data_IF_413991434511
#
_entry.id   IF_413991434511
#
_cell.length_a   1.000
_cell.length_b   1.000
_cell.length_c   1.000
_cell.angle_alpha   90.00
_cell.angle_beta   90.00
_cell.angle_gamma   90.00
#
_symmetry.space_group_name_H-M   'P 1'
#
loop_
_entity.id
_entity.type
_entity.pdbx_description
1 polymer ?
#
# COMPACT_ATOMS: atom_id res chain seq x y z
N UNK A 1 -25.46 5.96 51.35
CA UNK A 1 -24.88 5.42 50.02
C UNK A 1 -25.56 6.58 48.90
N UNK A 2 -24.51 7.18 48.25
CA UNK A 2 -24.64 8.00 46.90
C UNK A 2 -23.26 7.57 45.94
N UNK A 3 -23.76 6.70 45.04
CA UNK A 3 -22.48 6.40 44.16
C UNK A 3 -22.44 7.50 43.00
N UNK A 4 -21.22 8.30 43.25
CA UNK A 4 -20.65 9.23 42.31
C UNK A 4 -20.05 8.34 40.60
N UNK A 5 -20.95 8.61 39.45
CA UNK A 5 -20.70 8.19 38.12
C UNK A 5 -19.62 8.58 38.01
N UNK A 6 -18.42 8.52 38.14
CA UNK A 6 -16.77 9.06 36.99
C UNK A 6 -16.98 8.32 35.61
N UNK A 7 -17.97 9.31 35.01
CA UNK A 7 -17.71 9.65 33.96
C UNK A 7 -16.56 8.76 32.94
N UNK A 8 -16.21 7.88 32.37
CA UNK A 8 -14.72 7.49 31.65
C UNK A 8 -14.75 7.97 30.24
N UNK A 9 -14.29 9.43 29.74
CA UNK A 9 -13.88 9.44 28.75
C UNK A 9 -13.69 8.40 27.68
N UNK A 10 -14.17 7.82 27.02
CA UNK A 10 -13.10 7.46 25.82
C UNK A 10 -13.05 8.09 24.49
N UNK A 11 -11.66 8.53 25.18
CA UNK A 11 -10.89 9.32 23.57
C UNK A 11 -10.70 7.90 22.43
N UNK A 12 -12.30 8.56 21.43
CA UNK A 12 -11.75 7.72 20.09
C UNK A 12 -11.05 7.86 19.24
N UNK A 13 -9.81 8.13 19.19
CA UNK A 13 -8.85 8.42 18.48
C UNK A 13 -9.26 8.07 16.62
N UNK A 14 -9.68 9.17 16.37
CA UNK A 14 -10.13 8.86 14.62
C UNK A 14 -8.79 8.74 13.91
N UNK A 15 -7.92 7.56 13.75
CA UNK A 15 -6.78 7.06 12.87
C UNK A 15 -7.19 7.59 11.83
N UNK A 16 -7.02 8.69 10.76
CA UNK A 16 -6.87 8.97 9.64
C UNK A 16 -6.40 7.81 8.81
N UNK A 17 -7.36 7.12 8.15
CA UNK A 17 -6.68 5.66 7.26
C UNK A 17 -6.40 6.79 5.91
N UNK A 18 -4.82 7.17 6.05
CA UNK A 18 -4.15 7.66 5.03
C UNK A 18 -4.22 6.43 3.93
N UNK A 19 -4.87 7.01 2.70
CA UNK A 19 -4.74 6.29 0.98
C UNK A 19 -3.37 5.17 0.99
N UNK A 20 -3.22 4.51 2.12
CA UNK A 20 -1.87 4.12 1.70
C UNK A 20 -1.72 3.05 0.66
N UNK A 21 -1.46 3.07 -0.22
CA UNK A 21 -1.16 2.43 -1.09
C UNK A 21 0.71 2.19 -0.44
N UNK A 22 0.94 0.48 -0.75
CA UNK A 22 2.15 0.04 -0.62
C UNK A 22 3.31 0.82 -1.86
N UNK A 23 3.16 1.79 -1.91
CA UNK A 23 3.69 2.36 -3.37
C UNK A 23 5.28 2.60 -2.67
N UNK A 24 6.12 2.61 -3.83
CA UNK A 24 7.32 3.00 -3.61
C UNK A 24 7.62 3.68 -2.36
N UNK A 25 8.57 3.17 -1.08
CA UNK A 25 9.13 3.88 -0.09
C UNK A 25 8.18 3.40 0.96
N UNK A 26 6.92 2.93 0.78
CA UNK A 26 6.06 2.69 1.83
C UNK A 26 6.21 1.05 1.90
N UNK A 27 4.94 0.66 3.20
CA UNK A 27 5.52 -0.33 4.09
C UNK A 27 4.57 -1.64 3.61
N UNK A 28 5.14 -2.64 3.63
CA UNK A 28 4.37 -3.77 3.38
C UNK A 28 3.06 -4.17 3.76
N UNK A 29 2.45 -3.36 5.28
CA UNK A 29 1.18 -3.82 5.34
C UNK A 29 0.12 -3.15 4.63
N UNK A 30 0.19 -2.02 3.40
CA UNK A 30 -0.15 -1.39 2.92
C UNK A 30 -0.99 -2.02 1.58
N UNK A 31 -0.02 -3.66 1.19
CA UNK A 31 -0.45 -4.56 0.17
C UNK A 31 -2.06 -5.24 0.14
N UNK A 32 -2.19 -5.66 1.70
CA UNK A 32 -3.63 -5.98 2.20
C UNK A 32 -4.52 -5.16 1.69
N UNK A 33 -4.10 -3.78 1.47
CA UNK A 33 -5.32 -2.99 1.48
C UNK A 33 -5.30 -2.41 0.13
N UNK A 34 -4.07 -2.83 -0.48
CA UNK A 34 -4.48 -2.77 -1.92
C UNK A 34 -4.88 -3.76 -2.79
N UNK A 35 -4.61 -4.90 -2.29
CA UNK A 35 -5.38 -6.19 -2.86
C UNK A 35 -6.87 -5.83 -2.89
N UNK A 36 -7.61 -5.81 -1.35
CA UNK A 36 -8.81 -5.63 -1.32
C UNK A 36 -9.62 -4.61 -1.89
N UNK A 37 -8.87 -2.89 -2.43
CA UNK A 37 -9.17 -1.99 -3.70
C UNK A 37 -9.48 -2.56 -4.10
N UNK A 38 -8.76 -2.98 -5.06
CA UNK A 38 -8.82 -3.57 -6.61
C UNK A 38 -9.19 -4.95 -6.98
N UNK A 39 -9.50 -5.23 -6.03
CA UNK A 39 -10.21 -6.92 -5.86
C UNK A 39 -9.13 -8.07 -6.54
N UNK A 40 -8.03 -7.80 -6.45
CA UNK A 40 -6.64 -9.13 -6.90
C UNK A 40 -6.54 -9.73 -6.19
N UNK A 41 -6.24 -11.12 -6.75
CA UNK A 41 -5.76 -12.14 -6.13
C UNK A 41 -4.37 -11.79 -5.67
N UNK A 42 -4.10 -12.17 -4.45
CA UNK A 42 -2.14 -12.19 -3.92
C UNK A 42 -1.43 -13.00 -3.65
N UNK A 43 -0.45 -13.52 -4.28
CA UNK A 43 0.95 -14.39 -4.19
C UNK A 43 1.78 -13.51 -3.52
N UNK A 44 2.60 -14.25 -2.80
CA UNK A 44 3.88 -13.92 -1.97
C UNK A 44 5.12 -14.72 -2.58
N UNK A 45 5.97 -14.70 -2.88
CA UNK A 45 7.32 -15.09 -2.80
C UNK A 45 8.47 -14.37 -1.82
N UNK A 46 9.20 -15.46 -1.47
CA UNK A 46 10.00 -15.22 -0.45
C UNK A 46 11.25 -15.57 -0.97
N UNK A 47 12.10 -14.77 -1.36
CA UNK A 47 13.96 -14.82 -2.04
C UNK A 47 14.44 -14.63 -0.92
N UNK A 48 15.68 -15.20 -0.78
CA UNK A 48 16.62 -14.32 0.33
C UNK A 48 16.90 -13.29 0.50
N UNK A 49 16.78 -11.96 -0.47
CA UNK A 49 17.02 -10.90 -0.07
C UNK A 49 15.82 -10.12 -0.14
N UNK A 50 14.81 -10.40 -0.88
CA UNK A 50 13.32 -9.88 -0.41
C UNK A 50 11.98 -10.65 -0.67
N UNK A 51 10.20 -9.90 -0.43
CA UNK A 51 9.83 -10.69 -0.69
C UNK A 51 9.29 -9.95 -1.66
N UNK A 52 8.68 -10.74 -2.91
CA UNK A 52 7.85 -10.79 -4.38
C UNK A 52 6.22 -10.79 -3.98
N UNK A 53 5.53 -9.30 -3.46
CA UNK A 53 4.15 -9.46 -3.40
C UNK A 53 3.48 -9.20 -4.74
N UNK A 54 2.76 -9.88 -5.75
CA UNK A 54 1.89 -10.27 -6.96
C UNK A 54 0.83 -9.82 -6.62
N UNK A 55 0.17 -9.04 -6.72
CA UNK A 55 -0.99 -8.47 -7.02
C UNK A 55 -2.16 -9.12 -8.32
N UNK A 56 -2.63 -9.74 -9.11
CA UNK A 56 -3.35 -10.25 -10.33
C UNK A 56 -4.55 -9.68 -10.47
N UNK A 57 -5.31 -8.80 -11.35
CA UNK A 57 -6.44 -8.59 -11.51
C UNK A 57 -6.92 -9.49 -12.86
N UNK A 58 -8.78 -9.24 -12.46
CA UNK A 58 -9.38 -10.17 -13.85
C UNK A 58 -9.34 -10.09 -15.09
N UNK A 59 -8.68 -8.81 -15.07
CA UNK A 59 -8.62 -8.38 -16.93
C UNK A 59 -6.63 -9.02 -17.30
N UNK A 60 -6.15 -9.96 -16.60
CA UNK A 60 -5.05 -10.46 -16.97
C UNK A 60 -3.74 -9.10 -16.44
N UNK A 61 -4.41 -7.51 -15.76
CA UNK A 61 -3.68 -6.84 -15.18
C UNK A 61 -2.64 -7.38 -13.87
N UNK A 62 -1.37 -6.86 -13.96
CA UNK A 62 -0.39 -7.46 -12.80
C UNK A 62 0.19 -6.43 -12.17
N UNK A 63 0.33 -5.98 -10.61
CA UNK A 63 1.43 -5.07 -9.87
C UNK A 63 1.92 -6.42 -9.38
N UNK A 64 3.55 -5.84 -9.35
CA UNK A 64 4.43 -6.90 -8.60
C UNK A 64 5.78 -5.54 -7.35
N UNK A 65 4.96 -5.73 -5.97
CA UNK A 65 6.32 -4.88 -5.35
C UNK A 65 7.04 -6.02 -4.24
N UNK A 66 8.16 -5.55 -4.30
CA UNK A 66 9.31 -5.79 -4.26
C UNK A 66 9.57 -5.10 -2.66
N UNK A 67 9.33 -5.78 -1.53
CA UNK A 67 9.85 -6.36 -0.30
C UNK A 67 11.29 -6.61 0.32
N UNK A 68 11.77 -4.97 0.60
CA UNK A 68 13.45 -5.29 1.51
C UNK A 68 13.16 -6.04 3.14
N UNK A 69 14.27 -6.54 3.66
CA UNK A 69 14.27 -7.01 4.58
C UNK A 69 13.67 -5.92 5.85
N UNK A 70 13.91 -4.60 5.74
CA UNK A 70 12.82 -3.70 6.47
C UNK A 70 11.62 -3.61 6.69
N UNK A 71 10.94 -4.46 5.84
CA UNK A 71 9.43 -3.96 4.97
C UNK A 71 8.97 -3.15 4.53
N UNK A 72 10.20 -2.34 3.88
CA UNK A 72 10.06 -1.55 2.60
C UNK A 72 9.63 -1.75 1.25
N UNK A 73 8.85 -1.15 0.35
CA UNK A 73 8.70 -1.54 -0.81
C UNK A 73 9.70 -0.71 -1.55
N UNK A 74 10.88 -1.41 -2.02
CA UNK A 74 12.01 -0.87 -2.72
C UNK A 74 11.90 -0.26 -4.26
N UNK A 75 11.14 -1.47 -4.88
CA UNK A 75 10.79 -1.57 -6.24
C UNK A 75 8.97 -1.90 -6.78
N UNK A 76 9.00 -1.27 -7.57
CA UNK A 76 7.33 -1.56 -8.12
C UNK A 76 7.44 -2.14 -9.68
N UNK A 77 6.70 -2.54 -10.37
CA UNK A 77 6.72 -2.98 -11.31
C UNK A 77 5.23 -3.59 -11.53
N UNK A 78 4.73 -3.10 -12.75
CA UNK A 78 2.80 -3.16 -13.37
C UNK A 78 3.33 -3.94 -14.88
N UNK A 79 2.25 -4.66 -15.17
CA UNK A 79 1.92 -5.16 -16.48
C UNK A 79 0.47 -5.16 -16.96
N UNK A 80 0.18 -3.86 -17.61
CA UNK A 80 -1.47 -3.28 -16.99
C UNK A 80 -1.88 -3.38 -18.59
N UNK A 81 -3.56 -3.82 -18.56
CA UNK A 81 -3.80 -3.38 -20.11
C UNK A 81 -3.75 -1.70 -20.78
N UNK A 82 -4.03 -1.13 -19.61
CA UNK A 82 -4.16 0.44 -19.46
C UNK A 82 -2.79 1.27 -18.45
N UNK A 83 -2.61 2.40 -18.81
CA UNK A 83 -1.77 2.60 -17.68
C UNK A 83 -2.26 3.39 -16.76
N UNK A 84 -1.92 2.29 -15.47
CA UNK A 84 -2.39 2.97 -13.88
C UNK A 84 -2.09 3.98 -13.51
N UNK A 85 -2.84 4.24 -12.66
CA UNK A 85 -3.03 5.75 -11.79
C UNK A 85 -1.51 5.61 -11.22
N UNK A 86 -0.34 6.43 -11.45
CA UNK A 86 0.91 6.07 -11.12
C UNK A 86 0.66 7.21 -9.70
N UNK A 87 -0.04 7.85 -9.33
CA UNK A 87 -0.09 8.43 -8.13
C UNK A 87 -0.45 7.28 -7.25
N UNK A 88 -1.33 6.93 -7.13
CA UNK A 88 -1.66 5.46 -6.59
C UNK A 88 -0.56 4.33 -6.03
N UNK A 89 0.01 4.05 -7.81
CA UNK A 89 1.31 3.16 -7.67
C UNK A 89 2.84 3.28 -6.61
N UNK A 90 2.74 4.66 -6.81
CA UNK A 90 4.03 5.17 -6.35
C UNK A 90 3.78 6.03 -5.41
N UNK A 91 2.74 6.18 -4.93
CA UNK A 91 2.39 6.89 -3.46
C UNK A 91 3.37 8.15 -3.02
N UNK A 92 3.96 8.53 -2.02
CA UNK A 92 4.78 9.69 -1.94
C UNK A 92 6.05 9.67 -2.50
N UNK A 93 6.30 8.58 -3.68
CA UNK A 93 7.42 9.22 -4.72
C UNK A 93 6.75 9.30 -5.53
N UNK A 94 5.79 9.54 -5.81
CA UNK A 94 4.91 10.42 -7.34
C UNK A 94 5.21 11.42 -7.46
N UNK A 95 5.38 12.44 -6.40
CA UNK A 95 5.93 13.77 -6.53
C UNK A 95 7.00 13.67 -7.11
N UNK A 96 8.02 13.29 -7.21
CA UNK A 96 9.27 13.54 -7.41
C UNK A 96 8.75 12.64 -8.73
N UNK A 97 8.50 11.56 -8.98
CA UNK A 97 8.69 11.39 -10.55
C UNK A 97 7.75 12.01 -11.49
N UNK A 98 6.79 12.66 -11.14
CA UNK A 98 6.24 13.67 -11.96
C UNK A 98 7.15 15.09 -11.94
N UNK A 99 7.87 15.59 -10.82
CA UNK A 99 8.48 16.72 -11.35
C UNK A 99 9.83 16.25 -12.83
N UNK A 100 10.16 15.31 -12.07
CA UNK A 100 11.34 14.20 -13.01
C UNK A 100 10.80 14.44 -14.31
N UNK A 101 9.25 14.24 -14.87
CA UNK A 101 9.06 13.79 -16.11
C UNK A 101 8.35 15.04 -16.58
N UNK A 102 8.61 16.18 -16.25
CA UNK A 102 8.12 17.67 -16.53
C UNK A 102 9.75 18.56 -17.16
N UNK A 103 10.26 17.34 -17.69
CA UNK A 103 12.11 18.33 -18.54
C UNK A 103 11.32 18.71 -19.99
#
# INVERSE_FOLDING_TARGET
>A
MTSSKRGWLLALSLAAAVPAWAGLGEREGAIETDRARISARHALARTPHYALHELSMADGSRVQQYVGANGQVFAVRWDTLHKPDLSQLLGNAFASYAGAVRV
#
